data_IF_048676365805
#
_entry.id   IF_048676365805
#
_cell.length_a   1.000
_cell.length_b   1.000
_cell.length_c   1.000
_cell.angle_alpha   90.00
_cell.angle_beta   90.00
_cell.angle_gamma   90.00
#
_symmetry.space_group_name_H-M   'P 1'
#
loop_
_entity.id
_entity.type
_entity.pdbx_description
1 polymer ?
#
# COMPACT_ATOMS: atom_id res chain seq x y z
N UNK A 1 14.74 0.31 -13.49
CA UNK A 1 13.75 1.50 -13.91
C UNK A 1 12.89 1.07 -12.84
N UNK A 2 12.01 1.03 -11.78
CA UNK A 2 11.40 0.72 -11.28
C UNK A 2 10.31 0.27 -12.02
N UNK A 3 9.09 -0.40 -12.02
CA UNK A 3 7.93 -0.89 -12.75
C UNK A 3 7.25 -1.15 -11.89
N UNK A 4 5.84 -0.40 -11.59
CA UNK A 4 4.90 -0.57 -10.93
C UNK A 4 3.40 -1.14 -11.59
N UNK A 5 2.57 -1.88 -11.29
CA UNK A 5 1.42 -2.35 -11.48
C UNK A 5 0.13 -2.11 -10.58
N UNK A 6 -1.04 -1.91 -10.77
CA UNK A 6 -1.77 -1.55 -9.78
C UNK A 6 -3.16 -2.55 -10.48
N UNK A 7 -3.61 -3.42 -10.09
CA UNK A 7 -4.61 -4.57 -10.64
C UNK A 7 -5.97 -3.89 -9.96
N UNK A 8 -6.77 -4.22 -10.85
CA UNK A 8 -8.35 -3.91 -11.18
C UNK A 8 -9.65 -5.14 -10.72
N UNK A 9 -10.59 -5.01 -10.45
CA UNK A 9 -11.53 -6.16 -10.90
C UNK A 9 -11.32 -6.85 -11.93
N UNK A 10 -10.95 -6.88 -13.18
CA UNK A 10 -11.04 -7.35 -14.06
C UNK A 10 -10.11 -7.95 -14.45
N UNK A 11 -8.99 -8.44 -13.24
CA UNK A 11 -8.04 -8.61 -13.02
C UNK A 11 -8.41 -10.43 -12.61
N UNK A 12 -9.31 -10.07 -11.40
CA UNK A 12 -9.89 -11.49 -10.50
C UNK A 12 -9.46 -10.74 -8.95
N UNK A 13 -9.63 -11.71 -8.33
CA UNK A 13 -9.05 -11.30 -7.16
C UNK A 13 -7.89 -11.53 -6.47
N UNK A 14 -6.92 -11.45 -5.90
CA UNK A 14 -5.82 -11.59 -5.20
C UNK A 14 -6.05 -11.69 -3.56
N UNK A 15 -7.04 -12.17 -3.11
CA UNK A 15 -7.38 -11.62 -1.27
C UNK A 15 -6.40 -13.10 -0.71
N UNK A 16 -6.35 -14.30 -1.22
CA UNK A 16 -5.39 -15.11 -0.58
C UNK A 16 -4.09 -15.30 -1.51
N UNK A 17 -3.30 -14.87 -1.15
CA UNK A 17 -1.38 -15.29 -1.96
C UNK A 17 -1.04 -16.78 -2.06
N UNK A 18 -2.18 -17.44 -1.04
CA UNK A 18 -1.84 -19.05 -1.07
C UNK A 18 -2.51 -19.57 -1.92
N UNK A 19 -3.34 -19.08 -2.56
CA UNK A 19 -4.59 -19.69 -3.78
C UNK A 19 -3.68 -19.78 -5.66
N UNK A 20 -2.90 -20.85 -5.46
CA UNK A 20 -2.03 -21.58 -6.56
C UNK A 20 -2.12 -20.21 -8.09
N UNK A 21 -3.36 -20.07 -8.50
CA UNK A 21 -4.04 -19.52 -10.10
C UNK A 21 -4.11 -18.35 -10.21
N UNK A 22 -4.13 -17.65 -8.61
CA UNK A 22 -4.47 -15.82 -8.75
C UNK A 22 -3.12 -15.70 -8.50
N UNK A 23 -2.45 -16.01 -7.79
CA UNK A 23 -0.54 -15.90 -8.38
C UNK A 23 0.10 -16.22 -9.07
N UNK A 24 -0.19 -17.49 -9.55
CA UNK A 24 0.35 -17.63 -11.16
C UNK A 24 -0.39 -16.41 -12.16
N UNK A 25 -1.26 -16.35 -12.47
CA UNK A 25 -2.02 -15.33 -13.40
C UNK A 25 -1.33 -13.76 -13.32
N UNK A 26 -0.67 -13.62 -11.93
CA UNK A 26 -0.22 -12.15 -11.57
C UNK A 26 1.51 -12.06 -12.06
N UNK A 27 2.26 -13.47 -11.99
CA UNK A 27 3.47 -13.66 -11.95
C UNK A 27 3.98 -13.59 -13.46
N UNK A 28 3.06 -14.40 -14.51
CA UNK A 28 2.87 -14.75 -15.72
C UNK A 28 2.92 -13.00 -16.54
N UNK A 29 1.88 -12.21 -16.03
CA UNK A 29 1.57 -10.82 -16.30
C UNK A 29 3.08 -10.38 -16.28
N UNK A 30 3.96 -9.80 -14.80
CA UNK A 30 4.67 -9.31 -14.23
C UNK A 30 6.00 -10.19 -15.11
N UNK A 31 5.99 -11.25 -15.60
CA UNK A 31 6.77 -11.79 -15.83
C UNK A 31 8.02 -12.55 -14.96
N UNK A 32 7.85 -12.37 -13.72
CA UNK A 32 8.75 -12.61 -12.43
C UNK A 32 7.98 -13.31 -11.31
N UNK A 33 8.82 -13.84 -10.47
CA UNK A 33 8.07 -14.26 -8.87
C UNK A 33 7.57 -13.27 -8.00
N UNK A 34 6.37 -13.41 -7.32
CA UNK A 34 6.21 -12.38 -6.67
C UNK A 34 6.01 -12.80 -5.38
N UNK A 35 6.87 -11.59 -4.44
CA UNK A 35 6.85 -11.88 -2.88
C UNK A 35 5.81 -11.18 -1.68
N UNK A 36 4.80 -11.62 -1.58
CA UNK A 36 3.33 -10.96 -0.85
C UNK A 36 4.26 -11.10 1.02
N UNK A 37 3.06 -10.49 1.65
CA UNK A 37 2.95 -10.16 2.77
C UNK A 37 1.33 -10.61 3.98
N UNK A 38 1.43 -11.21 5.19
CA UNK A 38 0.38 -11.05 5.96
C UNK A 38 0.18 -10.35 6.99
N UNK A 39 -0.41 -9.02 5.76
CA UNK A 39 -0.87 -7.52 6.52
C UNK A 39 -1.71 -7.67 7.67
N UNK A 40 -1.32 -7.12 8.57
CA UNK A 40 -2.25 -7.14 9.96
C UNK A 40 -2.21 -5.74 10.37
N UNK A 41 -2.15 -4.78 9.34
CA UNK A 41 -2.28 -3.18 9.71
C UNK A 41 -1.51 -2.90 10.90
N UNK A 42 -0.15 -3.73 11.19
CA UNK A 42 0.85 -3.31 11.74
C UNK A 42 1.72 -1.77 11.29
N UNK A 43 2.97 -1.89 11.69
CA UNK A 43 3.79 -1.00 11.23
C UNK A 43 5.64 -1.98 11.01
N UNK A 44 4.91 -3.04 10.78
CA UNK A 44 6.35 -3.95 10.90
C UNK A 44 6.66 -3.74 9.21
N UNK A 45 8.22 -3.93 8.95
CA UNK A 45 8.79 -3.49 7.46
C UNK A 45 9.62 -4.88 8.00
N UNK A 46 9.88 -5.65 6.83
CA UNK A 46 10.52 -6.94 6.12
C UNK A 46 11.28 -6.47 4.68
N UNK A 47 12.68 -6.57 5.39
CA UNK A 47 13.74 -6.67 3.77
C UNK A 47 14.04 -8.03 3.72
N UNK A 48 13.26 -8.26 2.42
CA UNK A 48 13.45 -9.18 1.77
C UNK A 48 14.52 -9.21 0.57
N UNK A 49 15.68 -10.44 0.49
CA UNK A 49 16.55 -10.64 -0.37
C UNK A 49 16.27 -12.08 -1.45
N UNK A 50 15.96 -12.46 -0.91
CA UNK A 50 15.11 -13.95 -1.85
C UNK A 50 13.85 -14.13 -1.63
N UNK A 51 13.01 -14.70 -2.42
CA UNK A 51 11.75 -15.38 -2.30
C UNK A 51 11.59 -16.28 -1.27
N UNK A 52 9.94 -16.44 -0.82
CA UNK A 52 9.53 -17.08 0.23
C UNK A 52 8.50 -17.08 0.47
N UNK A 53 8.31 -17.45 1.39
CA UNK A 53 6.98 -17.73 2.75
C UNK A 53 6.83 -16.41 2.27
N UNK A 54 5.21 -15.92 2.76
CA UNK A 54 4.66 -14.89 3.53
C UNK A 54 5.69 -14.84 4.58
N UNK A 55 5.95 -13.11 4.33
CA UNK A 55 6.44 -12.25 5.71
C UNK A 55 5.50 -12.33 6.92
N UNK A 56 5.44 -12.98 8.17
CA UNK A 56 4.04 -12.90 9.21
C UNK A 56 4.29 -11.16 9.67
N UNK A 57 2.55 -10.98 9.75
CA UNK A 57 2.52 -9.94 10.73
C UNK A 57 3.31 -8.33 10.09
N UNK A 58 3.14 -8.36 8.73
CA UNK A 58 3.79 -7.08 7.82
C UNK A 58 2.88 -6.52 7.06
N UNK A 59 3.33 -5.09 6.99
CA UNK A 59 2.40 -4.22 6.17
C UNK A 59 3.65 -3.65 5.35
N UNK A 60 4.83 -3.73 5.37
CA UNK A 60 5.96 -3.28 4.32
C UNK A 60 7.07 -4.57 4.15
N UNK A 61 6.77 -4.53 2.76
CA UNK A 61 8.05 -5.11 2.47
C UNK A 61 9.37 -4.10 1.40
N UNK A 62 10.27 -4.31 1.52
CA UNK A 62 11.57 -3.77 1.21
C UNK A 62 12.62 -4.73 0.28
N UNK A 63 13.18 -4.31 -1.15
CA UNK A 63 13.95 -5.66 -2.04
C UNK A 63 14.84 -4.77 -2.72
N UNK A 64 15.97 -4.81 -3.01
CA UNK A 64 16.99 -5.00 -3.65
C UNK A 64 17.08 -5.91 -4.74
N UNK A 65 16.56 -6.95 -4.94
CA UNK A 65 16.45 -8.00 -5.92
C UNK A 65 15.83 -7.11 -6.91
N UNK A 66 16.21 -7.73 -8.31
CA UNK A 66 15.70 -7.48 -9.34
C UNK A 66 14.93 -8.83 -10.12
N UNK A 67 15.06 -10.10 -8.83
CA UNK A 67 14.67 -11.32 -9.56
C UNK A 67 13.36 -11.67 -9.23
N UNK A 68 13.13 -10.69 -8.21
CA UNK A 68 11.13 -10.68 -7.71
C UNK A 68 10.44 -9.73 -7.71
N UNK A 69 9.00 -9.39 -7.37
CA UNK A 69 8.44 -8.31 -7.36
C UNK A 69 7.88 -8.08 -5.66
N UNK A 70 7.42 -7.12 -5.33
CA UNK A 70 7.02 -6.98 -4.06
C UNK A 70 5.52 -6.81 -4.29
N UNK A 71 4.82 -7.30 -3.75
CA UNK A 71 3.16 -7.05 -3.48
C UNK A 71 2.31 -6.33 -2.64
N UNK A 72 1.35 -5.95 -2.39
CA UNK A 72 1.00 -5.28 -1.41
C UNK A 72 -1.08 -5.27 -2.18
N UNK A 73 -2.10 -6.06 -1.17
CA UNK A 73 -3.12 -6.46 -1.19
C UNK A 73 -3.74 -4.97 -1.00
N UNK A 74 -4.73 -4.40 -1.71
CA UNK A 74 -5.84 -3.48 -0.76
C UNK A 74 -7.48 -4.14 -0.89
N UNK A 75 -8.05 -3.55 -0.41
CA UNK A 75 -9.55 -3.21 -0.80
C UNK A 75 -9.49 -1.55 0.17
N UNK A 76 -9.65 -0.35 -0.48
CA UNK A 76 -9.65 0.59 0.51
C UNK A 76 -8.06 1.28 0.75
N UNK A 77 -7.68 0.42 1.74
CA UNK A 77 -6.91 1.32 1.88
C UNK A 77 -5.81 1.59 1.35
N UNK A 78 -4.40 2.36 1.36
CA UNK A 78 -3.58 2.74 0.29
C UNK A 78 -2.28 1.84 -0.07
N UNK A 79 -2.10 1.57 -1.62
CA UNK A 79 -1.01 0.92 -1.86
C UNK A 79 0.04 1.61 -1.84
N UNK A 80 0.95 2.00 -1.26
CA UNK A 80 1.93 2.82 -1.53
C UNK A 80 3.27 2.13 -2.33
N UNK A 81 3.73 2.46 -3.36
CA UNK A 81 4.75 1.89 -4.07
C UNK A 81 6.05 2.72 -3.80
N UNK A 82 6.82 2.38 -3.11
CA UNK A 82 7.89 3.51 -3.13
C UNK A 82 9.08 2.58 -3.59
N UNK A 83 9.96 4.19 -4.12
CA UNK A 83 11.23 3.22 -5.35
C UNK A 83 12.78 4.18 -5.07
N UNK A 84 13.63 3.78 -5.35
CA UNK A 84 14.63 4.36 -5.49
C UNK A 84 15.38 3.89 -6.69
N UNK A 85 16.70 4.03 -7.21
CA UNK A 85 17.51 3.51 -8.24
C UNK A 85 17.85 2.12 -7.96
N UNK A 86 18.22 1.37 -7.00
CA UNK A 86 18.30 0.29 -6.78
C UNK A 86 17.47 -0.39 -5.60
N UNK A 87 16.53 0.18 -4.95
CA UNK A 87 15.57 -0.29 -3.52
C UNK A 87 14.17 0.11 -3.81
N UNK A 88 13.02 -0.81 -3.78
CA UNK A 88 11.57 -1.23 -4.22
C UNK A 88 11.38 -1.24 -3.10
N UNK A 89 9.55 -0.76 -2.41
CA UNK A 89 8.70 -0.82 -1.18
C UNK A 89 7.68 -0.84 -1.49
N UNK A 90 7.03 -2.26 -1.41
CA UNK A 90 5.39 -2.37 -1.22
C UNK A 90 4.99 -2.03 -0.32
N UNK A 91 3.98 -1.02 0.36
CA UNK A 91 3.37 -0.56 1.42
C UNK A 91 1.91 -0.88 1.53
N UNK A 92 1.56 -1.45 2.77
CA UNK A 92 0.54 -1.18 3.15
C UNK A 92 -0.30 -0.01 4.23
N UNK A 93 -0.58 0.75 3.66
CA UNK A 93 -1.06 2.03 4.53
C UNK A 93 -2.39 2.06 5.04
N UNK A 94 -3.12 1.44 5.46
CA UNK A 94 -4.51 1.64 5.93
C UNK A 94 -4.58 2.69 7.12
N UNK A 95 -5.54 2.86 7.91
CA UNK A 95 -5.76 3.89 8.82
C UNK A 95 -4.66 3.33 10.39
N UNK A 96 -4.84 2.07 10.50
CA UNK A 96 -4.11 1.96 11.84
C UNK A 96 -1.86 2.21 11.57
N UNK A 97 -1.94 1.47 9.91
CA UNK A 97 -0.92 1.30 9.48
C UNK A 97 0.08 3.15 9.68
N UNK A 98 -1.20 3.74 8.93
CA UNK A 98 -0.78 6.13 9.07
C UNK A 98 -0.38 6.01 10.56
N UNK A 99 -1.41 5.92 11.65
CA UNK A 99 -1.36 6.12 12.85
C UNK A 99 -0.01 5.30 13.46
N UNK A 100 0.45 4.45 12.95
CA UNK A 100 1.73 4.03 13.47
C UNK A 100 2.93 3.99 12.63
N UNK A 101 3.00 5.12 11.46
CA UNK A 101 4.13 5.89 10.66
C UNK A 101 4.81 4.42 9.60
N UNK A 102 4.29 3.80 9.50
CA UNK A 102 4.93 2.24 8.56
C UNK A 102 5.15 3.29 7.73
N UNK A 103 4.68 3.84 6.84
CA UNK A 103 5.45 4.60 5.74
C UNK A 103 6.61 5.32 5.97
N UNK A 104 6.82 6.23 7.09
CA UNK A 104 8.27 6.36 7.41
C UNK A 104 8.87 6.03 7.72
N UNK A 105 8.64 4.51 8.38
CA UNK A 105 9.57 3.67 8.96
C UNK A 105 9.95 2.91 7.62
N UNK A 106 9.28 2.45 6.78
CA UNK A 106 9.65 1.99 5.53
C UNK A 106 10.76 2.97 4.46
N UNK A 107 10.48 4.02 4.99
CA UNK A 107 11.56 5.20 4.10
C UNK A 107 13.07 5.10 4.55
N UNK A 108 12.84 5.40 6.20
CA UNK A 108 13.87 5.49 7.07
C UNK A 108 14.91 4.27 6.73
N UNK A 109 14.20 2.77 6.54
CA UNK A 109 14.75 1.24 6.13
C UNK A 109 15.70 1.85 4.62
N UNK A 110 14.91 1.86 4.06
CA UNK A 110 14.79 1.96 2.48
C UNK A 110 16.07 3.03 2.67
N UNK A 111 16.58 4.10 3.20
CA UNK A 111 17.37 5.13 3.25
C UNK A 111 18.71 4.22 3.72
N UNK A 112 18.64 3.31 4.90
CA UNK A 112 20.25 2.51 5.42
C UNK A 112 20.40 1.46 3.93
N UNK A 113 19.62 1.35 2.94
CA UNK A 113 19.65 0.57 1.70
C UNK A 113 20.68 0.87 0.38
N UNK A 114 20.11 2.42 0.22
CA UNK A 114 20.29 3.35 -0.69
C UNK A 114 20.14 4.66 -0.38
N UNK A 115 21.56 5.60 -0.75
CA UNK A 115 22.08 6.68 -0.69
C UNK A 115 20.87 7.20 -1.80
N UNK A 116 20.06 7.20 -2.60
CA UNK A 116 19.47 7.66 -3.75
C UNK A 116 18.38 8.65 -3.46
N UNK A 117 18.08 9.34 -4.40
CA UNK A 117 16.63 9.70 -3.95
C UNK A 117 15.38 8.68 -4.10
N UNK A 118 14.59 8.61 -3.51
CA UNK A 118 13.29 7.89 -2.77
C UNK A 118 11.98 8.53 -3.39
N UNK A 119 11.25 7.87 -3.92
CA UNK A 119 10.34 8.36 -4.86
C UNK A 119 8.66 7.18 -4.81
N UNK A 120 7.42 7.75 -5.10
CA UNK A 120 6.67 6.68 -4.69
C UNK A 120 5.01 6.77 -5.66
N UNK A 121 4.25 6.10 -5.63
CA UNK A 121 2.74 6.10 -6.13
C UNK A 121 1.97 5.73 -5.51
N UNK A 122 0.76 6.68 -5.07
CA UNK A 122 0.08 5.58 -4.39
C UNK A 122 -1.23 5.18 -5.21
N UNK A 123 -1.37 4.08 -5.26
CA UNK A 123 -2.61 3.57 -6.38
C UNK A 123 -4.25 3.56 -5.74
N UNK A 124 -5.08 2.82 -6.21
CA UNK A 124 -6.22 3.42 -6.03
C UNK A 124 -6.77 3.09 -4.06
N UNK A 125 -7.45 3.88 -3.45
CA UNK A 125 -7.57 3.83 -2.25
C UNK A 125 -9.02 4.65 -1.73
N UNK A 126 -9.71 4.85 -0.82
CA UNK A 126 -10.52 5.34 -0.52
C UNK A 126 -10.18 6.85 -0.40
N UNK A 127 -11.23 7.69 -1.02
CA UNK A 127 -10.77 8.94 -0.74
C UNK A 127 -11.31 9.94 0.47
N UNK A 128 -11.00 10.83 0.86
CA UNK A 128 -11.21 11.44 2.06
C UNK A 128 -12.57 11.93 1.78
N UNK A 129 -12.96 12.14 1.04
CA UNK A 129 -14.86 12.68 0.75
C UNK A 129 -15.87 11.01 1.01
N UNK A 130 -15.27 10.42 1.13
CA UNK A 130 -15.56 8.34 1.12
C UNK A 130 -14.98 8.08 2.51
N UNK A 131 -14.19 8.41 2.82
CA UNK A 131 -13.99 7.86 4.14
C UNK A 131 -14.56 8.27 5.42
N UNK A 132 -15.60 8.01 5.95
CA UNK A 132 -16.28 8.23 6.65
C UNK A 132 -16.10 7.25 7.94
N UNK A 133 -16.16 7.95 9.48
CA UNK A 133 -15.62 6.89 10.35
C UNK A 133 -16.74 7.43 12.04
N UNK A 134 -16.59 7.12 13.07
CA UNK A 134 -17.29 7.15 13.90
C UNK A 134 -16.88 8.39 14.64
N UNK A 135 -17.66 9.73 15.03
CA UNK A 135 -17.53 10.75 15.32
C UNK A 135 -16.12 10.85 16.67
N UNK A 136 -16.20 9.91 17.61
CA UNK A 136 -15.09 10.00 18.57
C UNK A 136 -13.57 9.32 17.85
N UNK A 137 -13.83 8.51 16.91
CA UNK A 137 -12.41 8.18 16.66
C UNK A 137 -11.98 9.54 15.03
N UNK A 138 -13.09 9.97 14.60
CA UNK A 138 -12.28 11.07 13.56
C UNK A 138 -11.95 12.37 14.41
N UNK A 139 -12.34 12.37 15.96
CA UNK A 139 -12.18 13.51 16.77
C UNK A 139 -10.96 13.24 16.84
N UNK A 140 -10.62 12.17 17.78
CA UNK A 140 -8.97 11.82 18.12
C UNK A 140 -8.38 11.79 17.03
N UNK A 141 -8.15 11.86 16.22
CA UNK A 141 -7.61 11.34 15.06
C UNK A 141 -7.09 12.90 14.42
N UNK A 142 -8.09 13.45 14.08
CA UNK A 142 -8.15 14.93 14.11
C UNK A 142 -7.14 15.62 14.66
N UNK A 143 -7.31 15.38 16.22
CA UNK A 143 -6.22 16.46 17.20
C UNK A 143 -4.91 16.09 16.93
N UNK A 144 -4.73 14.33 16.97
CA UNK A 144 -2.99 13.79 16.97
C UNK A 144 -2.42 13.91 15.41
N UNK A 145 -3.58 14.00 14.44
CA UNK A 145 -2.95 13.57 12.65
C UNK A 145 -3.82 14.98 12.34
N UNK A 146 -4.04 16.32 12.30
CA UNK A 146 -4.22 17.50 11.95
C UNK A 146 -4.37 17.09 10.72
N UNK A 147 -3.57 16.73 9.52
CA UNK A 147 -3.66 16.51 8.41
C UNK A 147 -4.67 15.68 7.41
N UNK A 148 -4.91 14.45 8.37
CA UNK A 148 -6.29 13.84 7.95
C UNK A 148 -7.55 14.31 8.19
N UNK A 149 -8.19 15.69 8.59
CA UNK A 149 -8.62 15.90 8.45
C UNK A 149 -9.32 16.52 7.42
N UNK A 150 -10.63 17.55 7.31
CA UNK A 150 -11.39 17.79 5.99
C UNK A 150 -13.13 17.52 7.12
N UNK A 151 -13.66 17.03 6.09
CA UNK A 151 -15.11 17.12 6.62
C UNK A 151 -15.81 16.27 8.05
N UNK A 152 -16.54 16.61 8.72
CA UNK A 152 -16.32 16.35 10.35
C UNK A 152 -17.16 14.44 9.96
N UNK A 153 -16.45 13.82 10.82
CA UNK A 153 -16.62 12.67 10.41
C UNK A 153 -15.50 11.74 9.92
N UNK A 154 -14.97 12.49 9.06
CA UNK A 154 -14.02 11.70 7.52
C UNK A 154 -12.55 11.71 7.91
N UNK A 155 -12.04 10.69 7.40
CA UNK A 155 -10.31 10.81 7.39
C UNK A 155 -9.58 11.21 5.89
N UNK A 156 -8.87 12.02 5.65
CA UNK A 156 -7.74 11.79 4.46
C UNK A 156 -7.14 11.45 4.72
N UNK A 157 -6.48 9.82 4.48
CA UNK A 157 -5.62 9.28 5.20
C UNK A 157 -4.39 9.73 4.16
N UNK A 158 -4.48 10.01 2.92
CA UNK A 158 -3.03 10.10 2.01
C UNK A 158 -2.31 11.55 1.90
N UNK A 159 -3.81 12.85 2.69
CA UNK A 159 -3.14 14.09 3.54
C UNK A 159 -2.29 13.81 4.62
N UNK A 160 -2.59 12.88 5.47
CA UNK A 160 -1.91 12.33 6.65
C UNK A 160 -0.66 11.66 6.34
N UNK A 161 -0.63 10.92 4.74
CA UNK A 161 0.67 10.07 4.19
C UNK A 161 1.36 11.56 3.57
N UNK A 162 1.28 12.36 2.90
CA UNK A 162 2.08 13.55 2.84
C UNK A 162 2.50 14.40 3.52
N UNK A 163 1.95 14.75 4.94
CA UNK A 163 2.03 15.08 6.11
C UNK A 163 3.62 14.21 6.78
N UNK A 164 3.51 12.92 6.21
CA UNK A 164 4.18 12.18 7.38
C UNK A 164 5.99 11.84 6.50
N UNK A 165 5.53 12.40 4.93
CA UNK A 165 6.32 11.74 3.88
C UNK A 165 7.33 13.14 3.37
N UNK A 166 7.08 14.41 4.35
CA UNK A 166 7.53 15.28 4.02
C UNK A 166 9.27 15.41 3.34
N UNK A 167 9.40 15.65 1.81
CA UNK A 167 10.63 15.60 1.23
C UNK A 167 10.88 14.45 0.53
N UNK A 168 10.18 13.51 0.43
CA UNK A 168 9.68 12.16 -0.73
C UNK A 168 8.63 12.68 -1.60
N UNK A 169 8.90 12.93 -2.37
CA UNK A 169 8.28 13.05 -4.15
C UNK A 169 7.06 12.23 -3.53
N UNK A 170 5.88 12.05 -3.50
CA UNK A 170 4.75 10.89 -3.73
C UNK A 170 3.78 11.08 -4.56
N UNK A 171 3.17 10.58 -5.60
CA UNK A 171 2.21 10.65 -6.42
C UNK A 171 0.81 9.94 -6.00
N UNK A 172 0.03 10.47 -5.90
CA UNK A 172 -1.59 10.01 -5.93
C UNK A 172 -2.22 9.46 -7.51
N UNK A 173 -2.36 8.40 -8.13
CA UNK A 173 -3.49 8.28 -9.27
C UNK A 173 -4.79 8.98 -8.82
N UNK A 174 -5.06 9.59 -7.82
CA UNK A 174 -6.41 10.16 -7.26
C UNK A 174 -7.58 9.36 -7.56
N UNK A 175 -7.81 8.16 -7.31
CA UNK A 175 -8.51 6.85 -7.94
C UNK A 175 -9.43 6.11 -6.63
N UNK A 176 -10.82 6.70 -6.14
CA UNK A 176 -11.01 6.37 -4.79
C UNK A 176 -11.96 4.72 -5.65
N UNK A 177 -11.80 3.99 -4.63
CA UNK A 177 -12.19 2.86 -4.64
C UNK A 177 -13.68 2.46 -4.33
N UNK A 178 -14.37 3.28 -3.39
CA UNK A 178 -15.67 3.58 -2.74
C UNK A 178 -16.48 3.65 -4.23
N UNK A 179 -15.91 4.99 -5.16
CA UNK A 179 -16.79 5.68 -6.11
C UNK A 179 -16.38 5.04 -7.67
N UNK A 180 -15.20 4.34 -7.97
CA UNK A 180 -14.85 3.64 -8.59
C UNK A 180 -15.44 2.06 -8.34
N UNK A 181 -16.63 1.35 -9.51
CA UNK A 181 -16.73 -0.03 -9.74
C UNK A 181 -15.73 -1.17 -9.89
N UNK A 182 -14.84 -0.35 -10.49
CA UNK A 182 -13.68 -1.15 -11.28
C UNK A 182 -12.62 -1.81 -9.86
N UNK A 183 -13.08 -1.39 -9.05
CA UNK A 183 -12.11 -1.62 -7.78
C UNK A 183 -12.77 -2.13 -6.51
N UNK A 184 -12.57 -3.16 -5.86
CA UNK A 184 -12.54 -3.51 -4.76
C UNK A 184 -12.63 -2.36 -3.70
N UNK A 185 -14.03 -2.80 -2.92
CA UNK A 185 -14.16 -1.31 -1.72
C UNK A 185 -14.32 -2.39 -0.62
N UNK A 186 -13.80 -2.74 0.55
CA UNK A 186 -14.79 -3.21 1.58
C UNK A 186 -15.56 -1.89 2.10
N UNK A 187 -15.11 -0.57 2.08
CA UNK A 187 -16.36 -0.06 2.91
C UNK A 187 -17.78 -0.06 2.04
N UNK A 188 -17.29 -0.10 0.68
CA UNK A 188 -18.91 0.10 -0.02
C UNK A 188 -19.44 -1.00 -0.21
N UNK A 189 -19.06 -2.41 -0.44
CA UNK A 189 -19.64 -3.32 -1.10
C UNK A 189 -19.50 -4.25 0.19
N UNK A 190 -18.53 -4.46 1.03
CA UNK A 190 -17.83 -5.53 1.67
C UNK A 190 -17.46 -6.82 1.23
N UNK A 191 -16.27 -5.85 -0.24
CA UNK A 191 -15.69 -7.16 -0.57
C UNK A 191 -14.63 -7.45 0.19
N UNK A 192 -14.92 -8.67 0.42
CA UNK A 192 -13.40 -9.74 0.63
C UNK A 192 -12.34 -9.65 -0.70
N UNK A 193 -12.65 -9.72 -1.50
CA UNK A 193 -11.61 -9.48 -2.72
C UNK A 193 -10.78 -8.67 -2.81
N UNK A 194 -9.46 -8.93 -3.46
CA UNK A 194 -8.20 -7.64 -3.37
C UNK A 194 -7.62 -7.21 -4.26
N UNK A 195 -7.63 -6.29 -4.92
CA UNK A 195 -6.75 -5.36 -5.62
C UNK A 195 -5.44 -5.52 -5.33
N UNK A 196 -4.69 -5.39 -6.26
CA UNK A 196 -2.87 -5.31 -5.74
C UNK A 196 -2.28 -4.42 -6.35
N UNK A 197 -0.88 -3.54 -5.52
CA UNK A 197 0.03 -3.18 -6.28
C UNK A 197 1.00 -3.55 -6.10
N UNK A 198 1.68 -4.01 -7.33
CA UNK A 198 3.18 -4.86 -7.24
C UNK A 198 4.20 -3.71 -8.15
N UNK A 199 5.68 -3.96 -7.42
CA UNK A 199 6.96 -3.13 -7.68
C UNK A 199 7.58 -4.50 -7.68
N UNK A 200 8.45 -4.13 -8.89
CA UNK A 200 9.86 -4.13 -9.54
C UNK A 200 10.84 -3.39 -9.54
N UNK A 201 12.49 -3.92 -9.62
CA UNK A 201 13.49 -2.84 -9.94
C UNK A 201 13.55 -3.13 -11.77
#
# INVERSE_FOLDING_TARGET
MARLLFTAKDFGSLADPLYPSSTKKLEDLIGMPVQYMQQSHSNNVSVVSKIGLLQADTDSLISPSKEFALAVRVADCMPLLLYSKNVVAAVHVGRKGLLNEVALKTVEKMQTLSSEQITGVVGPHICGDCYEVGEQMATQIHQTHPATGGKKNYLNLFAGLKEQLVGIPVENLNICTMENQRYFSYRARKDDARQVGVIAL
#
